data_IF_335529121855
#
_entry.id   IF_335529121855
#
_cell.length_a   1.000
_cell.length_b   1.000
_cell.length_c   1.000
_cell.angle_alpha   90.00
_cell.angle_beta   90.00
_cell.angle_gamma   90.00
#
_symmetry.space_group_name_H-M   'P 1'
#
loop_
_entity.id
_entity.type
_entity.pdbx_description
1 polymer ?
#
# COMPACT_ATOMS: atom_id res chain seq x y z
N UNK A 1 -45.59 1.59 -7.22
CA UNK A 1 -44.63 1.00 -6.42
C UNK A 1 -43.30 1.45 -6.87
N UNK A 2 -43.17 2.40 -6.03
CA UNK A 2 -41.75 3.46 -6.40
C UNK A 2 -40.77 2.01 -5.29
N UNK A 3 -40.01 1.34 -6.45
CA UNK A 3 -39.02 0.43 -5.97
C UNK A 3 -37.78 0.63 -5.34
N UNK A 4 -37.90 1.25 -4.19
CA UNK A 4 -36.14 1.88 -4.11
C UNK A 4 -35.11 1.20 -3.58
N UNK A 5 -35.21 -0.27 -4.86
CA UNK A 5 -34.55 -1.47 -4.35
C UNK A 5 -33.25 -0.73 -5.44
N UNK A 6 -33.43 -0.18 -6.34
CA UNK A 6 -32.11 0.14 -7.28
C UNK A 6 -31.26 0.92 -6.92
N UNK A 7 -31.06 1.34 -5.57
CA UNK A 7 -29.89 1.95 -5.22
C UNK A 7 -29.34 0.83 -3.70
N UNK A 8 -30.22 0.63 -3.40
CA UNK A 8 -30.23 -0.05 -2.19
C UNK A 8 -29.21 -1.84 -2.48
N UNK A 9 -29.65 -2.71 -3.39
CA UNK A 9 -29.34 -3.18 -4.32
C UNK A 9 -27.39 -3.01 -4.45
N UNK A 10 -26.85 -2.45 -5.17
CA UNK A 10 -25.44 -2.31 -5.02
C UNK A 10 -24.79 -1.65 -3.98
N UNK A 11 -25.84 -0.98 -3.20
CA UNK A 11 -24.74 -0.77 -1.78
C UNK A 11 -25.02 -1.68 -0.92
N UNK A 12 -25.33 -2.62 -0.86
CA UNK A 12 -25.66 -3.86 0.00
C UNK A 12 -24.40 -5.00 -0.75
N UNK A 13 -24.38 -5.15 -2.51
CA UNK A 13 -23.43 -5.44 -3.04
C UNK A 13 -21.78 -5.09 -2.65
N UNK A 14 -21.96 -4.32 -2.50
CA UNK A 14 -20.61 -3.57 -1.72
C UNK A 14 -20.00 -4.36 -0.85
N UNK A 15 -21.14 -5.35 0.32
CA UNK A 15 -20.22 -5.29 1.28
C UNK A 15 -19.54 -6.86 1.34
N UNK A 16 -19.85 -7.13 -0.48
CA UNK A 16 -19.43 -8.60 -0.45
C UNK A 16 -17.92 -8.62 -0.57
N UNK A 17 -17.28 -7.70 -1.59
CA UNK A 17 -15.60 -7.69 -1.16
C UNK A 17 -14.84 -7.00 0.00
N UNK A 18 -15.55 -6.38 0.59
CA UNK A 18 -14.96 -6.30 1.77
C UNK A 18 -14.68 -7.46 2.97
N UNK A 19 -16.17 -8.14 3.12
CA UNK A 19 -16.29 -9.18 3.98
C UNK A 19 -14.83 -10.41 3.43
N UNK A 20 -14.72 -10.60 1.78
CA UNK A 20 -14.21 -11.46 1.34
C UNK A 20 -12.61 -11.05 1.94
N UNK A 21 -12.45 -9.16 1.76
CA UNK A 21 -11.10 -9.32 2.17
C UNK A 21 -11.07 -9.41 3.51
N UNK A 22 -11.67 -9.10 4.32
CA UNK A 22 -11.00 -9.11 5.89
C UNK A 22 -11.14 -10.69 5.95
N UNK A 23 -11.66 -11.44 5.51
CA UNK A 23 -11.61 -13.04 5.77
C UNK A 23 -10.35 -13.48 5.39
N UNK A 24 -10.11 -13.02 4.02
CA UNK A 24 -8.56 -13.41 3.15
C UNK A 24 -7.39 -12.60 3.76
N UNK A 25 -7.26 -11.47 4.53
CA UNK A 25 -5.99 -11.05 5.33
C UNK A 25 -5.78 -11.58 6.41
N UNK A 26 -6.02 -12.83 7.10
CA UNK A 26 -5.88 -13.50 7.87
C UNK A 26 -5.52 -14.63 7.57
N UNK A 27 -5.16 -15.25 5.86
CA UNK A 27 -4.73 -16.17 4.98
C UNK A 27 -3.24 -15.48 4.41
N UNK A 28 -3.36 -14.00 5.05
CA UNK A 28 -1.92 -13.76 3.72
C UNK A 28 -0.87 -13.37 4.83
N UNK A 29 0.52 -14.06 4.44
CA UNK A 29 1.59 -13.80 5.57
C UNK A 29 1.88 -11.85 5.61
N UNK A 30 2.44 -12.21 6.62
CA UNK A 30 2.69 -10.48 7.16
C UNK A 30 4.01 -10.36 6.51
N UNK A 31 4.11 -8.76 5.74
CA UNK A 31 5.22 -8.47 5.29
C UNK A 31 6.58 -8.46 5.43
N UNK A 32 7.66 -9.06 4.89
CA UNK A 32 9.02 -9.65 6.00
C UNK A 32 9.35 -8.31 6.35
N UNK A 33 9.13 -6.81 5.55
CA UNK A 33 9.87 -5.71 5.86
C UNK A 33 8.97 -4.74 7.01
N UNK A 34 8.12 -5.74 7.20
CA UNK A 34 7.07 -5.36 8.69
C UNK A 34 7.92 -6.16 10.02
N UNK A 35 8.26 -7.17 9.35
CA UNK A 35 8.56 -8.29 10.63
C UNK A 35 10.17 -7.79 10.75
N UNK A 36 11.28 -7.02 9.89
CA UNK A 36 12.28 -6.79 10.14
C UNK A 36 12.02 -5.68 11.09
N UNK A 37 11.09 -4.19 10.98
CA UNK A 37 11.30 -3.16 11.48
C UNK A 37 10.74 -3.68 13.27
N UNK A 38 9.95 -4.91 13.40
CA UNK A 38 9.46 -5.13 14.93
C UNK A 38 10.58 -5.58 15.53
N UNK A 39 11.73 -6.16 15.04
CA UNK A 39 12.84 -7.05 15.77
C UNK A 39 12.61 -8.39 15.20
N UNK A 40 11.58 -8.77 14.65
CA UNK A 40 10.87 -10.44 13.94
C UNK A 40 11.88 -11.07 13.23
N UNK A 41 13.42 -10.74 13.09
CA UNK A 41 14.26 -10.97 11.59
C UNK A 41 14.10 -12.56 11.08
N UNK A 42 14.12 -13.47 12.83
CA UNK A 42 14.05 -14.70 12.00
C UNK A 42 12.67 -15.28 11.35
N UNK A 43 11.67 -14.69 11.82
CA UNK A 43 10.28 -15.27 11.11
C UNK A 43 10.35 -14.36 9.50
N UNK A 44 10.56 -13.38 9.57
CA UNK A 44 11.36 -12.83 7.74
C UNK A 44 11.81 -13.23 6.82
N UNK A 45 12.98 -14.03 7.36
CA UNK A 45 13.58 -14.62 6.77
C UNK A 45 13.13 -16.17 6.23
N UNK A 46 12.30 -16.77 7.42
CA UNK A 46 11.37 -17.89 6.94
C UNK A 46 10.54 -17.54 6.12
N UNK A 47 9.77 -16.36 5.61
CA UNK A 47 9.29 -15.69 4.32
C UNK A 47 9.83 -15.45 3.70
N UNK A 48 10.76 -14.61 3.60
CA UNK A 48 11.67 -14.67 2.57
C UNK A 48 12.34 -15.78 1.67
N UNK A 49 12.94 -16.56 2.52
CA UNK A 49 13.07 -18.31 2.29
C UNK A 49 11.99 -19.34 1.34
N UNK A 50 10.64 -19.06 2.00
CA UNK A 50 9.64 -19.75 1.06
C UNK A 50 9.28 -19.41 0.05
N UNK A 51 9.04 -17.52 -0.08
CA UNK A 51 8.41 -16.83 -0.86
C UNK A 51 9.57 -16.26 -2.20
N UNK A 52 10.89 -16.45 -1.81
CA UNK A 52 11.86 -15.98 -2.82
C UNK A 52 13.08 -16.98 -3.01
N UNK A 53 13.30 -17.81 -2.20
CA UNK A 53 14.13 -18.83 -2.60
C UNK A 53 13.47 -20.87 -2.62
N UNK A 54 12.55 -20.63 -2.98
CA UNK A 54 11.88 -21.92 -3.23
C UNK A 54 12.13 -22.64 -2.03
N UNK A 55 12.19 -22.71 -1.12
CA UNK A 55 12.66 -23.26 0.20
C UNK A 55 13.98 -23.82 0.44
N UNK A 56 15.10 -22.80 0.10
CA UNK A 56 16.48 -23.34 0.42
C UNK A 56 17.22 -21.70 1.00
N UNK A 57 17.38 -21.93 2.04
CA UNK A 57 17.41 -21.25 3.70
C UNK A 57 18.86 -21.17 2.96
N UNK A 58 19.99 -21.90 2.78
CA UNK A 58 21.46 -21.88 2.42
C UNK A 58 21.64 -20.28 0.91
N UNK A 59 20.96 -20.28 0.06
CA UNK A 59 20.73 -18.97 -1.03
C UNK A 59 20.90 -17.55 -0.38
N UNK A 60 22.43 -17.21 -0.79
CA UNK A 60 22.56 -16.28 -0.95
C UNK A 60 21.75 -15.08 -0.95
N UNK A 61 20.61 -15.12 -1.72
CA UNK A 61 19.72 -14.16 -2.06
C UNK A 61 19.35 -13.81 -1.07
N UNK A 62 18.65 -14.91 -0.23
CA UNK A 62 17.70 -14.24 0.93
C UNK A 62 18.29 -13.82 2.39
N UNK A 63 20.33 -13.83 2.13
CA UNK A 63 20.96 -12.88 2.82
C UNK A 63 21.20 -11.79 2.88
N UNK A 64 21.30 -11.24 0.96
CA UNK A 64 21.54 -10.42 0.77
C UNK A 64 20.47 -8.87 0.76
N UNK A 65 18.94 -9.97 0.47
CA UNK A 65 17.67 -9.20 0.67
C UNK A 65 17.37 -8.99 1.84
N UNK A 66 17.71 -9.79 2.64
CA UNK A 66 17.69 -9.39 4.71
C UNK A 66 17.82 -8.01 4.88
N UNK A 67 19.72 -8.28 4.83
CA UNK A 67 20.69 -7.34 5.10
C UNK A 67 19.84 -6.25 4.11
N UNK A 68 19.36 -5.77 2.57
CA UNK A 68 19.22 -4.86 1.86
C UNK A 68 18.03 -4.30 2.65
N UNK A 69 17.44 -4.87 2.80
CA UNK A 69 15.81 -4.56 3.80
C UNK A 69 16.05 -3.87 4.89
N UNK A 70 16.91 -4.36 6.11
CA UNK A 70 17.41 -3.84 7.06
C UNK A 70 18.02 -2.50 6.85
N UNK A 71 18.91 -2.47 6.26
CA UNK A 71 19.42 -1.03 5.89
C UNK A 71 18.92 -0.03 5.51
N UNK A 72 17.97 -0.37 4.46
CA UNK A 72 17.05 0.58 4.11
C UNK A 72 15.84 1.27 5.80
N UNK A 73 15.53 0.06 6.49
CA UNK A 73 14.53 0.48 7.85
C UNK A 73 15.50 1.11 8.73
N UNK A 74 16.97 1.48 8.75
CA UNK A 74 17.70 1.85 9.24
C UNK A 74 17.92 3.32 8.69
N UNK A 75 18.04 3.54 7.51
CA UNK A 75 18.55 4.80 6.84
C UNK A 75 16.67 5.53 7.03
N UNK A 76 15.76 4.45 6.69
CA UNK A 76 14.25 5.39 7.14
C UNK A 76 14.21 5.78 8.28
N UNK A 77 14.39 4.91 9.47
CA UNK A 77 14.59 5.65 11.17
C UNK A 77 15.21 6.94 10.82
N UNK A 78 16.59 7.10 10.35
CA UNK A 78 17.16 8.21 10.58
C UNK A 78 16.20 9.23 9.96
N UNK A 79 15.79 9.01 8.67
CA UNK A 79 15.20 10.09 7.94
C UNK A 79 13.79 10.92 8.34
N UNK A 80 13.21 9.12 9.18
CA UNK A 80 11.76 9.64 9.49
C UNK A 80 11.60 10.70 11.13
N UNK A 81 12.55 11.12 12.02
CA UNK A 81 12.55 11.84 12.77
C UNK A 81 12.34 13.34 12.14
N UNK A 82 12.02 13.54 10.56
CA UNK A 82 12.08 14.96 10.17
C UNK A 82 10.36 15.08 10.10
N UNK A 83 9.76 16.70 10.60
CA UNK A 83 8.70 16.56 10.40
C UNK A 83 7.92 16.64 8.95
N UNK A 84 6.57 17.03 9.03
CA UNK A 84 6.23 17.73 7.83
C UNK A 84 6.56 19.08 7.11
N UNK A 85 7.21 19.76 7.72
CA UNK A 85 7.64 21.32 7.25
C UNK A 85 8.81 20.99 6.57
N UNK A 86 9.41 20.03 6.75
CA UNK A 86 11.01 19.79 5.62
C UNK A 86 10.45 19.63 4.55
N UNK A 87 9.11 19.18 4.01
CA UNK A 87 8.44 19.42 2.60
C UNK A 87 9.14 20.58 1.85
N UNK A 88 8.70 21.78 2.79
CA UNK A 88 9.17 22.98 2.58
C UNK A 88 10.23 23.39 3.02
N UNK A 89 11.44 22.74 2.92
CA UNK A 89 13.00 23.16 3.25
C UNK A 89 13.74 23.04 1.89
N UNK A 90 14.26 21.55 1.37
CA UNK A 90 14.63 21.36 0.53
C UNK A 90 14.00 21.62 -0.65
N UNK A 91 15.09 22.03 -2.08
CA UNK A 91 13.64 22.46 -3.14
C UNK A 91 13.52 21.20 -3.92
N UNK A 92 14.36 20.02 -4.18
CA UNK A 92 14.07 18.99 -4.96
C UNK A 92 13.02 18.33 -3.98
N UNK A 93 12.46 18.24 -2.60
CA UNK A 93 11.25 17.53 -2.27
C UNK A 93 9.91 18.83 -2.45
N UNK A 94 10.26 20.06 -2.41
CA UNK A 94 9.32 20.57 -2.89
C UNK A 94 8.70 20.51 -4.48
N UNK A 95 9.61 20.77 -5.21
CA UNK A 95 9.14 20.06 -6.59
C UNK A 95 8.54 18.38 -6.72
N UNK A 96 9.11 17.63 -6.10
CA UNK A 96 8.36 16.09 -6.14
C UNK A 96 7.03 16.67 -5.67
N UNK A 97 6.57 17.29 -4.09
CA UNK A 97 5.12 17.30 -3.69
C UNK A 97 4.23 18.28 -4.31
N UNK A 98 4.79 19.31 -5.71
CA UNK A 98 4.17 19.82 -6.66
C UNK A 98 3.80 19.08 -7.71
N UNK A 99 4.40 18.08 -7.66
CA UNK A 99 4.44 17.28 -9.25
C UNK A 99 3.23 16.38 -8.96
N UNK A 100 3.56 15.76 -7.51
CA UNK A 100 2.54 14.46 -7.55
C UNK A 100 0.76 15.64 -6.33
N UNK A 101 1.00 16.69 -6.23
CA UNK A 101 -0.29 17.18 -6.05
C UNK A 101 -0.45 17.28 -6.91
N UNK A 102 -0.27 18.06 -8.24
CA UNK A 102 -1.03 18.14 -9.73
C UNK A 102 -1.07 17.01 -10.46
N UNK A 103 -0.28 16.10 -10.39
CA UNK A 103 -0.94 15.02 -10.91
C UNK A 103 -2.13 14.09 -9.92
N UNK A 104 -2.40 14.78 -9.16
CA UNK A 104 -3.84 14.30 -8.28
C UNK A 104 -4.91 14.92 -8.65
N UNK A 105 -4.42 16.50 -8.91
CA UNK A 105 -5.42 17.02 -8.81
C UNK A 105 -5.92 17.13 -11.19
N UNK A 106 -5.02 16.59 -11.74
CA UNK A 106 -5.28 16.15 -13.10
C UNK A 106 -5.75 15.68 -13.21
N UNK A 107 -5.48 14.38 -12.63
CA UNK A 107 -6.77 12.61 -12.30
C UNK A 107 -7.80 12.99 -11.93
N UNK A 108 -8.42 14.01 -10.86
CA UNK A 108 -9.59 14.18 -10.74
C UNK A 108 -10.36 14.95 -11.56
N UNK A 109 -9.73 15.92 -12.28
CA UNK A 109 -10.28 17.21 -12.95
C UNK A 109 -10.59 16.06 -14.52
N UNK A 110 -10.01 15.37 -14.80
CA UNK A 110 -10.15 14.40 -16.06
C UNK A 110 -11.44 14.06 -15.91
N UNK A 111 -12.44 14.08 -15.23
CA UNK A 111 -13.53 13.89 -15.17
C UNK A 111 -14.39 12.69 -14.88
N UNK A 112 -13.87 11.92 -13.58
CA UNK A 112 -13.94 10.95 -13.24
C UNK A 112 -15.37 11.06 -12.46
N UNK A 113 -16.06 12.11 -11.97
CA UNK A 113 -16.88 12.37 -11.11
C UNK A 113 -18.33 12.75 -12.37
N UNK A 114 -18.27 13.10 -13.83
CA UNK A 114 -18.97 13.34 -14.75
C UNK A 114 -19.12 12.23 -15.07
N UNK A 115 -18.46 11.06 -15.49
CA UNK A 115 -18.50 9.76 -15.82
C UNK A 115 -19.87 9.24 -14.62
N UNK A 116 -19.71 9.25 -13.32
CA UNK A 116 -20.85 8.35 -12.42
C UNK A 116 -22.24 9.31 -12.41
N UNK A 117 -21.66 10.59 -13.01
CA UNK A 117 -23.05 10.94 -13.30
C UNK A 117 -24.22 10.78 -14.43
N UNK A 118 -23.32 10.57 -15.20
CA UNK A 118 -24.10 10.22 -16.74
C UNK A 118 -24.49 8.93 -16.48
N UNK A 119 -23.54 7.54 -15.86
CA UNK A 119 -24.04 6.49 -15.49
C UNK A 119 -25.01 6.21 -14.66
N UNK A 120 -25.67 7.38 -13.85
CA UNK A 120 -26.68 6.88 -12.90
C UNK A 120 -27.78 7.49 -13.53
N UNK A 121 -27.61 8.46 -13.98
CA UNK A 121 -28.95 9.28 -14.53
C UNK A 121 -29.43 8.83 -16.10
N UNK A 122 -29.17 7.73 -16.59
CA UNK A 122 -29.71 7.16 -17.43
C UNK A 122 -30.22 5.66 -17.34
#
# INVERSE_FOLDING_TARGET
>A
MSTDWGWRIPSLLQVVPSLLQITFVYFLPESPRWLISKGRGEEAKKILTKYHAEGDETSELVKLEYIQISKTIQLEQETAKIGWMEIFRTHGMRMRFLIGSFLGLVTQWSGNGLISLVYFSA
#
